data_IF_175389197139
#
_entry.id   IF_175389197139
#
_cell.length_a   1.000
_cell.length_b   1.000
_cell.length_c   1.000
_cell.angle_alpha   90.00
_cell.angle_beta   90.00
_cell.angle_gamma   90.00
#
_symmetry.space_group_name_H-M   'P 1'
#
loop_
_entity.id
_entity.type
_entity.pdbx_description
1 polymer ?
#
# COMPACT_ATOMS: atom_id res chain seq x y z
N UNK A 1 7.87 1.36 28.14
CA UNK A 1 7.23 1.26 26.56
C UNK A 1 7.91 -0.12 25.52
N UNK A 2 7.41 -0.62 25.17
CA UNK A 2 8.10 -1.66 23.90
C UNK A 2 8.73 -0.35 23.14
N UNK A 3 9.85 -0.70 22.63
CA UNK A 3 10.18 0.37 21.15
C UNK A 3 9.98 0.03 19.99
N UNK A 4 8.62 1.09 19.20
CA UNK A 4 8.12 0.93 18.12
C UNK A 4 9.64 0.02 16.49
N UNK A 5 9.02 -0.98 16.39
CA UNK A 5 10.14 -0.97 15.20
C UNK A 5 10.08 -0.21 14.26
N UNK A 6 11.40 -0.14 13.97
CA UNK A 6 11.94 0.38 13.02
C UNK A 6 12.07 -0.08 11.72
N UNK A 7 11.28 0.45 10.88
CA UNK A 7 10.71 0.51 9.36
C UNK A 7 12.29 -0.33 8.78
N UNK A 8 13.61 -0.05 9.04
CA UNK A 8 14.41 -0.81 8.49
C UNK A 8 14.57 -2.00 9.04
N UNK A 9 13.92 -2.26 9.65
CA UNK A 9 13.53 -4.15 10.05
C UNK A 9 13.06 -4.85 8.81
N UNK A 10 12.01 -4.10 8.61
CA UNK A 10 10.83 -4.76 7.51
C UNK A 10 11.46 -4.04 6.23
N UNK A 11 12.66 -3.24 6.14
CA UNK A 11 13.07 -3.16 4.54
C UNK A 11 14.11 -4.07 4.25
N UNK A 12 14.24 -5.14 5.19
CA UNK A 12 14.80 -6.24 4.65
C UNK A 12 16.67 -6.07 4.40
N UNK A 13 17.50 -6.33 5.59
CA UNK A 13 18.80 -5.77 5.74
C UNK A 13 19.83 -6.16 4.35
N UNK A 14 20.08 -4.93 4.05
CA UNK A 14 20.82 -4.89 2.45
C UNK A 14 22.26 -5.94 2.66
N UNK A 15 22.55 -6.85 1.99
CA UNK A 15 24.07 -6.84 1.36
C UNK A 15 25.36 -7.25 1.98
N UNK A 16 25.52 -8.37 2.25
CA UNK A 16 27.08 -9.10 2.59
C UNK A 16 26.51 -10.42 2.59
N UNK A 17 27.46 -11.35 1.92
CA UNK A 17 28.82 -11.33 0.45
C UNK A 17 28.58 -11.77 -0.48
N UNK A 18 29.55 -12.77 -1.27
CA UNK A 18 29.31 -13.35 -2.33
C UNK A 18 29.64 -15.11 -2.60
N UNK A 19 29.95 -15.76 -3.53
CA UNK A 19 29.11 -17.15 -4.03
C UNK A 19 29.30 -18.03 -3.65
N UNK A 20 28.43 -19.01 -3.22
CA UNK A 20 28.81 -20.67 -3.41
C UNK A 20 27.85 -20.80 -4.18
N UNK A 21 28.37 -21.63 -5.67
CA UNK A 21 27.89 -22.49 -6.23
C UNK A 21 27.09 -24.06 -6.01
N UNK A 22 26.15 -24.37 -6.04
CA UNK A 22 25.39 -26.05 -6.10
C UNK A 22 24.73 -25.76 -6.83
N UNK A 23 25.07 -26.55 -8.03
CA UNK A 23 25.33 -27.37 -8.92
C UNK A 23 23.88 -28.04 -9.87
N UNK A 24 24.23 -28.59 -10.88
CA UNK A 24 22.92 -28.67 -11.71
C UNK A 24 22.54 -29.72 -12.72
N UNK A 25 21.47 -29.87 -11.86
CA UNK A 25 20.51 -30.77 -12.10
C UNK A 25 18.96 -30.28 -12.27
N UNK A 26 19.41 -29.24 -13.73
CA UNK A 26 18.25 -29.26 -14.91
C UNK A 26 17.63 -30.57 -15.80
N UNK A 27 16.34 -31.13 -15.07
CA UNK A 27 15.78 -31.71 -16.03
C UNK A 27 14.49 -31.48 -16.76
N UNK A 28 15.65 -31.01 -18.13
CA UNK A 28 14.89 -30.54 -19.42
C UNK A 28 14.20 -31.60 -20.15
N UNK A 29 12.56 -31.65 -19.54
CA UNK A 29 11.46 -31.80 -20.28
C UNK A 29 10.74 -30.82 -20.89
N UNK A 30 10.65 -30.09 -22.15
CA UNK A 30 9.49 -29.29 -22.23
C UNK A 30 8.46 -29.57 -23.09
N UNK A 31 7.06 -29.37 -22.46
CA UNK A 31 5.69 -29.69 -22.78
C UNK A 31 5.17 -28.33 -22.74
N UNK A 32 4.77 -27.55 -23.56
CA UNK A 32 4.45 -26.26 -23.28
C UNK A 32 2.39 -26.28 -23.11
N UNK A 33 2.76 -26.35 -21.66
CA UNK A 33 1.36 -25.75 -21.07
C UNK A 33 1.46 -24.09 -21.07
N UNK A 34 1.55 -22.86 -21.81
CA UNK A 34 0.98 -21.89 -21.22
C UNK A 34 -0.02 -21.57 -20.81
N UNK A 35 -0.30 -21.83 -19.60
CA UNK A 35 -1.24 -21.74 -18.13
C UNK A 35 -0.13 -20.81 -17.36
N UNK A 36 0.30 -19.57 -18.84
CA UNK A 36 0.77 -18.29 -18.34
C UNK A 36 -0.84 -17.83 -17.23
N UNK A 37 -0.88 -18.27 -15.90
CA UNK A 37 -2.17 -18.24 -15.35
C UNK A 37 -2.70 -16.93 -15.55
N UNK A 38 -3.50 -16.78 -16.30
CA UNK A 38 -4.30 -15.46 -16.73
C UNK A 38 -4.58 -14.72 -15.91
N UNK A 39 -3.68 -13.94 -15.61
CA UNK A 39 -3.99 -12.65 -15.17
C UNK A 39 -5.49 -11.66 -15.77
N UNK A 40 -6.37 -12.44 -15.82
CA UNK A 40 -7.51 -11.05 -15.66
C UNK A 40 -6.72 -10.27 -14.54
N UNK A 41 -6.36 -9.11 -15.17
CA UNK A 41 -6.51 -7.93 -14.63
C UNK A 41 -7.90 -7.53 -15.05
N UNK A 42 -8.46 -8.10 -13.54
CA UNK A 42 -9.49 -8.28 -13.45
C UNK A 42 -9.54 -6.17 -13.01
N UNK A 43 -10.55 -5.16 -13.92
CA UNK A 43 -10.45 -3.76 -13.65
C UNK A 43 -11.42 -3.59 -12.62
N UNK A 44 -10.97 -3.58 -11.76
CA UNK A 44 -11.91 -4.43 -10.20
C UNK A 44 -11.79 -3.04 -9.58
N UNK A 45 -13.06 -2.06 -9.19
CA UNK A 45 -13.42 -0.74 -8.67
C UNK A 45 -12.47 -0.46 -7.63
N UNK A 46 -11.52 0.49 -7.45
CA UNK A 46 -11.07 1.30 -6.35
C UNK A 46 -11.57 1.63 -5.22
N UNK A 47 -11.30 0.66 -4.43
CA UNK A 47 -12.07 0.94 -3.08
C UNK A 47 -12.18 2.50 -2.47
N UNK A 48 -13.40 2.67 -1.80
CA UNK A 48 -13.60 4.15 -1.83
C UNK A 48 -12.40 4.37 -0.08
N UNK A 49 -11.79 6.05 -0.69
CA UNK A 49 -11.00 6.22 0.79
C UNK A 49 -11.72 6.43 1.38
N UNK A 50 -11.99 6.19 3.46
CA UNK A 50 -12.36 6.62 4.42
C UNK A 50 -11.87 8.00 5.05
N UNK A 51 -10.90 8.51 4.08
CA UNK A 51 -10.14 10.02 5.05
C UNK A 51 -8.81 9.66 3.58
N UNK A 52 -8.83 11.22 3.42
CA UNK A 52 -7.80 11.73 2.72
C UNK A 52 -6.96 12.62 3.08
N UNK A 53 -5.58 12.62 2.67
CA UNK A 53 -4.63 13.63 3.57
C UNK A 53 -3.89 14.26 2.40
N UNK A 54 -3.60 15.68 2.63
CA UNK A 54 -3.25 16.74 1.72
C UNK A 54 -2.35 17.36 2.05
N UNK A 55 -1.25 17.85 1.40
CA UNK A 55 0.18 18.55 1.87
C UNK A 55 -0.37 20.27 1.76
N UNK A 56 0.12 20.53 2.84
CA UNK A 56 -0.69 22.04 3.25
C UNK A 56 -2.19 22.08 3.39
N UNK A 57 -2.75 20.79 3.54
CA UNK A 57 -3.95 20.93 4.19
C UNK A 57 -5.49 21.17 2.92
N UNK A 58 -6.51 21.30 3.51
CA UNK A 58 -7.47 21.24 2.05
C UNK A 58 -8.65 21.67 3.21
N UNK A 59 -9.67 22.58 2.65
CA UNK A 59 -11.10 23.28 3.49
C UNK A 59 -11.75 22.05 3.89
N UNK A 60 -12.20 21.92 5.07
CA UNK A 60 -13.29 21.23 5.74
C UNK A 60 -14.94 21.71 5.22
N UNK A 61 -15.04 20.73 4.33
CA UNK A 61 -16.69 21.08 3.87
C UNK A 61 -18.02 21.61 4.82
N UNK A 62 -17.69 21.12 6.17
CA UNK A 62 -18.29 21.70 7.06
C UNK A 62 -18.12 23.08 7.80
N UNK A 63 -17.09 23.36 7.74
CA UNK A 63 -16.43 24.90 8.72
C UNK A 63 -15.92 25.73 8.30
N UNK A 64 -14.86 25.35 7.11
CA UNK A 64 -14.00 25.77 5.91
C UNK A 64 -12.37 26.03 6.46
N UNK A 65 -12.31 25.40 7.69
CA UNK A 65 -10.97 25.14 8.00
C UNK A 65 -9.83 24.37 7.10
N UNK A 66 -8.86 24.69 6.99
CA UNK A 66 -7.50 23.86 6.22
C UNK A 66 -7.22 23.09 6.98
N UNK A 67 -7.10 21.87 6.66
CA UNK A 67 -6.58 20.65 7.96
C UNK A 67 -5.71 19.58 6.77
N UNK A 68 -4.41 18.84 7.48
CA UNK A 68 -3.93 17.89 6.50
C UNK A 68 -4.47 16.48 6.52
N UNK A 69 -5.13 16.42 7.64
CA UNK A 69 -6.31 14.71 7.66
C UNK A 69 -7.59 15.40 7.32
N UNK A 70 -8.32 14.79 6.03
CA UNK A 70 -10.21 15.20 5.73
C UNK A 70 -10.74 13.39 6.17
N UNK A 71 -11.82 13.74 6.92
CA UNK A 71 -12.22 11.87 6.58
C UNK A 71 -13.46 12.16 6.25
N UNK A 72 -13.87 11.13 5.74
CA UNK A 72 -15.12 10.86 4.36
C UNK A 72 -16.67 10.87 5.33
N UNK A 73 -17.13 11.45 5.02
CA UNK A 73 -18.58 12.11 6.01
C UNK A 73 -19.78 12.24 4.81
N UNK A 74 -20.44 10.86 4.77
CA UNK A 74 -21.32 10.71 3.78
C UNK A 74 -20.87 11.35 2.26
N UNK A 75 -21.11 12.21 1.09
CA UNK A 75 -19.75 12.67 0.17
C UNK A 75 -18.98 13.69 0.62
N UNK A 76 -19.06 14.32 1.68
CA UNK A 76 -17.91 15.26 2.54
C UNK A 76 -16.94 14.71 2.88
N UNK A 77 -15.98 15.73 3.02
CA UNK A 77 -14.98 15.73 3.34
C UNK A 77 -14.78 16.68 5.19
N UNK A 78 -14.99 16.27 6.18
CA UNK A 78 -14.45 17.48 6.77
C UNK A 78 -13.35 16.75 7.73
N UNK A 79 -13.13 17.75 8.70
CA UNK A 79 -12.13 17.36 9.99
C UNK A 79 -12.94 16.55 11.06
N UNK A 80 -11.54 16.15 11.89
CA UNK A 80 -12.00 15.59 13.04
C UNK A 80 -12.94 16.31 14.00
N UNK A 81 -13.06 17.53 14.11
CA UNK A 81 -13.66 18.14 14.98
C UNK A 81 -15.16 17.87 14.45
N UNK A 82 -15.81 17.73 12.79
CA UNK A 82 -17.06 17.85 12.31
C UNK A 82 -17.25 16.56 12.08
N UNK A 83 -16.65 15.46 12.42
CA UNK A 83 -17.18 14.44 11.99
C UNK A 83 -17.66 13.58 13.36
N UNK A 84 -18.88 12.70 12.68
CA UNK A 84 -20.11 12.48 13.47
C UNK A 84 -19.59 11.23 14.33
N UNK A 85 -18.63 10.91 15.58
CA UNK A 85 -17.85 9.98 15.58
C UNK A 85 -18.67 8.53 16.54
#
# INVERSE_FOLDING_TARGET
>A
MPEDRSLDEFAGGGVDDGPAAVDDERDDTDEEGDDADALDDADADPATPTAAWTTGGAACDRCGDSVARRWLDGDALVCAACKEW
#
